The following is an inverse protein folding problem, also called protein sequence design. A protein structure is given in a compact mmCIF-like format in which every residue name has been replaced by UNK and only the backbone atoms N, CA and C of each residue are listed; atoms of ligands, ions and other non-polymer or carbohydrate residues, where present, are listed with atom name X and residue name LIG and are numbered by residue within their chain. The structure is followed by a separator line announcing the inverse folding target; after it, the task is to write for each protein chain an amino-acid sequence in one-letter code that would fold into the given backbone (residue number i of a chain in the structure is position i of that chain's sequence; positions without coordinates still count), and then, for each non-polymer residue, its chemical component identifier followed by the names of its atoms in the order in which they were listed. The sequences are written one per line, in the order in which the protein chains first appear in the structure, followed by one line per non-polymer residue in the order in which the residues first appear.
data_IF_625183813502
#
_entry.id   IF_625183813502
#
_cell.length_a   1.000
_cell.length_b   1.000
_cell.length_c   1.000
_cell.angle_alpha   90.00
_cell.angle_beta   90.00
_cell.angle_gamma   90.00
#
_symmetry.space_group_name_H-M   'P 1'
#
loop_
_entity.id
_entity.type
_entity.pdbx_description
1 polymer ?
#
# COMPACT_ATOMS: atom_id res chain seq x y z
N UNK A 1 -3.85 -4.61 1.37
CA UNK A 1 -4.98 -3.99 2.70
C UNK A 1 -4.23 -3.90 3.99
N UNK A 2 -3.77 -2.67 4.07
CA UNK A 2 -3.52 -2.25 5.72
C UNK A 2 -4.73 -2.86 6.67
N UNK A 3 -3.88 -3.18 7.76
CA UNK A 3 -5.09 -2.94 8.92
C UNK A 3 -5.39 -2.20 9.85
N UNK A 4 -6.13 -1.30 10.49
CA UNK A 4 -6.02 -0.71 11.80
C UNK A 4 -5.72 -2.07 12.60
N UNK A 5 -4.84 -1.21 13.79
CA UNK A 5 -4.58 -1.99 14.85
C UNK A 5 -5.71 -2.35 15.43
N UNK A 6 -6.87 -1.45 15.57
CA UNK A 6 -8.04 -2.31 16.25
C UNK A 6 -8.40 -3.55 15.17
N UNK A 7 -8.70 -3.42 13.84
CA UNK A 7 -9.33 -5.13 13.25
C UNK A 7 -8.10 -5.95 13.28
N UNK A 8 -6.61 -5.86 13.03
CA UNK A 8 -5.72 -7.00 13.60
C UNK A 8 -5.87 -7.64 15.04
N UNK A 9 -5.97 -6.39 15.50
CA UNK A 9 -6.29 -7.39 17.04
C UNK A 9 -7.32 -7.16 17.33
N UNK A 10 -8.70 -7.56 16.46
CA UNK A 10 -10.28 -8.06 16.57
C UNK A 10 -9.77 -9.93 16.17
N UNK A 11 -8.90 -9.40 14.45
CA UNK A 11 -8.22 -10.57 13.77
C UNK A 11 -7.41 -12.21 14.99
N UNK A 12 -6.31 -11.13 15.75
CA UNK A 12 -5.98 -11.36 16.44
C UNK A 12 -7.00 -12.18 17.78
N UNK A 13 -7.74 -12.00 17.90
CA UNK A 13 -8.67 -12.64 18.91
C UNK A 13 -9.29 -13.25 18.62
N UNK A 14 -9.86 -13.85 17.60
CA UNK A 14 -10.55 -14.56 16.92
C UNK A 14 -10.30 -15.69 16.89
N UNK A 15 -8.76 -15.82 16.81
CA UNK A 15 -7.90 -16.60 16.73
C UNK A 15 -7.35 -17.19 18.07
N UNK A 16 -7.58 -16.27 18.88
CA UNK A 16 -7.57 -16.73 20.61
C UNK A 16 -6.26 -16.15 20.53
N UNK A 17 -5.30 -14.96 20.30
CA UNK A 17 -4.36 -14.77 20.19
C UNK A 17 -4.61 -13.43 21.39
N UNK A 18 -3.82 -13.56 22.56
CA UNK A 18 -4.01 -12.33 23.72
C UNK A 18 -4.22 -11.47 22.97
N UNK A 19 -4.68 -10.34 23.17
CA UNK A 19 -4.85 -8.88 23.29
C UNK A 19 -5.40 -7.97 24.11
N UNK A 20 -4.97 -6.35 24.21
CA UNK A 20 -5.62 -5.90 25.30
C UNK A 20 -6.81 -5.82 25.07
N UNK A 21 -8.06 -5.47 26.27
CA UNK A 21 -9.20 -4.96 26.11
C UNK A 21 -9.32 -3.66 25.97
N UNK A 22 -10.71 -3.55 24.81
CA UNK A 22 -10.70 -2.08 24.32
C UNK A 22 -11.68 -1.94 23.28
N UNK A 23 -12.36 -1.04 23.36
CA UNK A 23 -12.94 -0.38 22.72
C UNK A 23 -12.54 0.87 21.53
N UNK A 24 -13.68 0.60 20.28
CA UNK A 24 -13.01 1.72 19.14
C UNK A 24 -14.35 2.62 19.88
N UNK A 25 -14.03 4.21 19.44
CA UNK A 25 -14.48 5.38 19.45
C UNK A 25 -14.61 6.39 17.72
N UNK A 26 -15.40 6.65 17.25
CA UNK A 26 -15.29 7.44 16.28
C UNK A 26 -15.10 8.96 16.46
N UNK A 27 -14.90 9.87 15.39
CA UNK A 27 -14.36 10.92 15.50
C UNK A 27 -15.12 11.88 16.12
N UNK A 28 -16.57 12.04 16.06
CA UNK A 28 -18.20 12.46 16.48
C UNK A 28 -17.79 11.59 17.85
N UNK A 29 -17.57 10.79 18.51
CA UNK A 29 -18.20 10.36 19.70
C UNK A 29 -17.34 11.05 20.79
N UNK A 30 -17.99 10.96 21.84
CA UNK A 30 -17.32 11.60 23.34
C UNK A 30 -16.90 10.50 23.95
N UNK A 31 -15.57 10.83 24.80
CA UNK A 31 -14.71 9.86 25.61
C UNK A 31 -15.68 8.91 26.24
N UNK A 32 -15.32 7.73 25.70
CA UNK A 32 -16.11 6.94 26.96
C UNK A 32 -15.80 6.93 28.31
N UNK A 33 -16.78 6.17 28.93
CA UNK A 33 -16.47 6.14 30.58
C UNK A 33 -15.46 4.51 31.22
N UNK A 34 -14.50 5.06 31.68
CA UNK A 34 -13.26 4.03 31.65
C UNK A 34 -12.53 4.44 32.90
N UNK A 35 -12.62 3.07 33.03
CA UNK A 35 -12.10 2.56 35.08
C UNK A 35 -10.92 2.28 34.36
N UNK A 36 -10.13 3.14 35.84
CA UNK A 36 -8.44 2.50 35.68
C UNK A 36 -7.90 3.61 34.71
N UNK A 37 -6.81 3.05 34.54
CA UNK A 37 -5.01 3.45 33.69
C UNK A 37 -5.93 2.68 32.07
N UNK A 38 -5.47 3.47 31.02
CA UNK A 38 -5.66 3.56 29.72
C UNK A 38 -4.91 4.05 28.77
N UNK A 39 -5.10 3.73 27.27
CA UNK A 39 -4.41 4.40 26.61
C UNK A 39 -5.30 4.21 25.54
N UNK A 40 -5.08 5.60 24.38
CA UNK A 40 -5.95 6.36 23.86
C UNK A 40 -4.37 6.51 22.44
N UNK A 41 -5.09 5.58 21.51
CA UNK A 41 -4.58 5.36 20.15
C UNK A 41 -5.29 5.13 18.73
N UNK A 42 -4.71 6.79 18.02
CA UNK A 42 -5.35 6.48 16.79
C UNK A 42 -5.19 5.80 15.92
N UNK A 43 -6.45 5.66 15.25
CA UNK A 43 -6.60 4.62 13.90
C UNK A 43 -6.05 5.32 12.53
N UNK A 44 -4.65 5.55 12.19
CA UNK A 44 -4.02 5.47 11.21
C UNK A 44 -3.74 4.47 10.80
N UNK A 45 -3.55 4.24 9.29
CA UNK A 45 -2.97 3.43 7.87
C UNK A 45 -1.22 3.17 8.20
N UNK A 46 -0.49 4.14 9.15
CA UNK A 46 0.66 4.75 9.10
C UNK A 46 1.08 4.08 10.12
N UNK A 47 2.72 4.22 10.27
CA UNK A 47 3.43 3.65 11.13
C UNK A 47 3.92 4.79 12.07
N UNK A 48 4.34 4.94 13.36
CA UNK A 48 5.42 6.04 13.89
C UNK A 48 4.16 6.97 14.32
N UNK A 49 3.20 6.37 15.32
CA UNK A 49 2.38 6.94 15.89
C UNK A 49 2.60 7.58 16.89
N UNK A 50 3.50 6.96 18.35
CA UNK A 50 3.78 7.10 19.40
C UNK A 50 4.94 8.15 19.23
N UNK A 51 5.54 8.56 18.34
CA UNK A 51 6.43 9.77 17.93
C UNK A 51 5.72 11.19 17.51
N UNK A 52 4.15 10.81 17.12
CA UNK A 52 3.44 11.96 16.93
C UNK A 52 2.56 12.45 18.03
N UNK A 53 2.73 11.73 18.89
CA UNK A 53 1.65 11.86 20.22
C UNK A 53 0.17 11.20 19.81
N UNK A 54 0.27 10.27 19.08
CA UNK A 54 -0.97 10.02 18.35
C UNK A 54 -1.55 8.64 19.20
N UNK A 55 -0.47 8.22 20.03
CA UNK A 55 -0.62 7.13 21.11
C UNK A 55 0.09 7.44 22.64
N UNK A 56 -1.45 7.74 23.30
CA UNK A 56 -1.17 8.60 24.90
C UNK A 56 -2.13 7.67 26.32
N UNK A 57 -1.01 7.26 26.72
CA UNK A 57 -1.85 6.83 28.42
C UNK A 57 -2.84 8.00 28.81
N UNK A 58 -3.25 7.45 30.16
CA UNK A 58 -4.25 8.41 30.77
C UNK A 58 -4.49 7.28 32.49
N UNK A 59 -4.38 7.93 32.94
CA UNK A 59 -4.68 7.13 34.58
C UNK A 59 -6.74 8.02 34.79
N UNK A 60 -7.08 7.19 35.49
CA UNK A 60 -7.93 7.21 36.15
C UNK A 60 -9.10 8.71 35.82
N UNK A 61 -9.90 8.36 35.12
CA UNK A 61 -10.68 10.03 34.75
C UNK A 61 -9.98 11.14 33.67
N UNK A 62 -8.60 10.69 33.25
CA UNK A 62 -7.74 11.40 32.76
C UNK A 62 -8.49 11.40 31.05
N UNK A 63 -9.00 10.46 30.84
CA UNK A 63 -9.78 10.15 29.23
C UNK A 63 -10.03 10.87 28.34
N UNK A 64 -10.65 11.90 28.49
CA UNK A 64 -11.54 13.09 27.80
C UNK A 64 -9.95 14.14 27.58
N UNK A 65 -9.68 14.67 28.33
CA UNK A 65 -8.46 15.02 28.35
C UNK A 65 -7.40 14.13 27.46
N UNK A 66 -7.12 13.01 27.25
CA UNK A 66 -6.02 12.52 26.60
C UNK A 66 -7.13 12.09 25.10
N UNK A 67 -7.95 12.12 25.08
CA UNK A 67 -8.54 11.61 24.07
C UNK A 67 -8.49 13.10 22.74
N UNK A 68 -9.02 14.64 23.64
CA UNK A 68 -8.96 15.49 23.08
C UNK A 68 -7.35 16.05 22.59
N UNK A 69 -6.35 15.80 23.29
CA UNK A 69 -5.14 15.85 23.25
C UNK A 69 -4.09 14.99 22.12
N UNK A 70 -4.99 13.72 21.97
CA UNK A 70 -4.13 12.81 20.41
C UNK A 70 -5.27 13.21 19.20
N UNK A 71 -6.64 13.96 19.79
CA UNK A 71 -7.19 14.69 18.36
C UNK A 71 -6.48 15.69 17.86
N UNK A 72 -5.98 16.68 18.87
CA UNK A 72 -5.40 18.03 18.88
C UNK A 72 -4.14 17.93 17.90
N UNK A 73 -3.28 16.20 17.82
CA UNK A 73 -2.04 15.84 17.51
C UNK A 73 -2.58 15.38 16.09
N UNK A 74 -3.41 15.91 15.20
CA UNK A 74 -3.71 15.72 13.76
C UNK A 74 -4.72 14.46 13.87
N UNK A 75 -5.47 14.01 14.83
CA UNK A 75 -6.45 12.83 14.67
C UNK A 75 -7.26 12.96 14.63
N UNK A 76 -8.21 14.06 14.09
CA UNK A 76 -9.50 14.88 14.51
C UNK A 76 -10.68 13.96 14.03
N UNK A 77 -10.41 13.51 12.85
CA UNK A 77 -11.21 12.77 11.95
C UNK A 77 -11.03 11.62 11.98
N UNK A 78 -10.16 10.82 12.64
CA UNK A 78 -9.68 9.32 12.81
C UNK A 78 -10.57 8.69 14.13
N UNK A 79 -11.18 7.34 13.97
CA UNK A 79 -11.31 6.63 14.83
C UNK A 79 -9.70 6.49 16.10
N UNK A 80 -10.40 6.35 17.22
CA UNK A 80 -9.21 6.25 18.92
C UNK A 80 -9.98 4.80 18.87
N UNK A 81 -8.61 3.88 19.00
CA UNK A 81 -8.78 2.60 20.32
C UNK A 81 -8.79 3.06 21.62
N UNK A 82 -9.73 2.95 22.71
CA UNK A 82 -9.56 3.18 23.98
C UNK A 82 -9.18 1.49 24.29
N UNK A 83 -8.29 1.32 25.18
CA UNK A 83 -7.81 -0.25 25.60
C UNK A 83 -7.46 0.32 27.27
N UNK A 84 -6.92 -1.14 27.82
CA UNK A 84 -6.55 -0.85 28.94
C UNK A 84 -4.80 -0.47 29.07
N UNK A 85 -4.08 -0.11 30.00
CA UNK A 85 -3.00 -0.09 29.82
C UNK A 85 -2.26 -1.64 30.35
N UNK A 86 -1.60 -1.99 29.98
CA UNK A 86 -0.94 -3.16 30.26
C UNK A 86 0.02 -3.38 31.41
N UNK A 87 0.42 -4.04 32.20
CA UNK A 87 1.26 -4.15 32.84
C UNK A 87 2.68 -4.82 32.77
N UNK A 88 3.75 -4.16 31.81
CA UNK A 88 4.24 -4.47 30.94
C UNK A 88 5.71 -4.78 31.54
N UNK A 89 6.25 -6.08 31.67
CA UNK A 89 7.70 -6.40 32.34
C UNK A 89 8.46 -6.36 31.62
N UNK A 90 8.35 -6.63 30.40
CA UNK A 90 9.63 -7.28 28.92
C UNK A 90 8.44 -6.82 27.89
N UNK A 91 8.87 -6.26 26.62
CA UNK A 91 8.49 -6.07 25.33
C UNK A 91 9.85 -6.93 24.63
N UNK A 92 8.98 -7.85 23.53
CA UNK A 92 9.66 -8.11 22.33
C UNK A 92 8.83 -7.74 21.46
N UNK A 93 9.67 -7.98 19.57
CA UNK A 93 9.72 -7.81 18.25
C UNK A 93 9.38 -8.76 17.95
N UNK A 94 7.97 -9.61 17.21
CA UNK A 94 7.73 -10.62 16.14
C UNK A 94 7.01 -9.79 14.95
N UNK A 95 7.61 -10.28 13.82
CA UNK A 95 7.26 -9.98 12.64
C UNK A 95 7.27 -10.93 11.47
N UNK A 96 6.16 -11.69 10.75
CA UNK A 96 5.79 -12.96 10.25
C UNK A 96 5.62 -12.07 8.85
N UNK A 97 6.01 -12.54 7.77
CA UNK A 97 5.74 -12.39 5.97
C UNK A 97 6.09 -12.97 5.24
N UNK A 98 5.70 -12.85 4.22
CA UNK A 98 5.89 -13.64 2.85
C UNK A 98 7.24 -13.67 2.67
N UNK A 99 7.81 -14.75 2.44
CA UNK A 99 9.17 -14.58 1.72
C UNK A 99 9.44 -14.86 0.56
N UNK A 100 9.69 -14.42 -0.72
CA UNK A 100 9.82 -14.14 -1.46
C UNK A 100 10.68 -15.33 -2.20
N UNK A 101 12.07 -14.74 -1.49
CA UNK A 101 13.22 -15.07 -2.03
C UNK A 101 13.48 -16.89 -1.12
N UNK A 102 12.97 -17.15 0.00
CA UNK A 102 13.18 -18.38 0.83
C UNK A 102 11.56 -19.16 0.61
N UNK A 103 11.25 -18.89 -0.57
CA UNK A 103 9.32 -19.54 -0.60
C UNK A 103 8.63 -20.01 0.16
N UNK A 104 8.95 -18.92 1.77
CA UNK A 104 7.90 -19.89 2.62
C UNK A 104 7.69 -18.29 3.44
N UNK A 105 7.48 -18.66 5.02
CA UNK A 105 7.12 -17.56 5.95
C UNK A 105 8.65 -16.88 6.34
N UNK A 106 9.24 -15.57 6.67
CA UNK A 106 10.09 -15.15 6.83
C UNK A 106 9.77 -14.80 8.52
N UNK A 107 10.16 -14.96 8.90
CA UNK A 107 10.25 -14.52 10.93
C UNK A 107 11.21 -13.28 10.64
N UNK A 108 11.43 -12.24 11.26
CA UNK A 108 12.07 -11.79 12.24
C UNK A 108 11.63 -11.56 14.23
N UNK A 109 12.61 -11.91 15.05
CA UNK A 109 12.43 -11.65 16.06
C UNK A 109 13.65 -11.02 16.96
N UNK A 110 13.01 -10.27 17.92
CA UNK A 110 14.17 -9.55 18.94
C UNK A 110 13.54 -9.27 20.36
N UNK A 111 14.48 -9.69 21.05
CA UNK A 111 14.45 -9.69 22.18
C UNK A 111 14.34 -8.24 23.63
N UNK A 112 14.30 -7.09 22.17
CA UNK A 112 13.87 -5.55 22.80
C UNK A 112 12.97 -5.16 21.76
N UNK A 113 11.47 -5.13 21.64
CA UNK A 113 10.67 -5.05 21.84
C UNK A 113 10.24 -3.42 21.88
N UNK A 114 9.17 -2.76 21.80
CA UNK A 114 8.50 -1.48 22.12
C UNK A 114 9.23 -0.29 21.16
N UNK A 115 10.47 -0.38 20.06
CA UNK A 115 11.05 0.55 19.08
C UNK A 115 11.15 0.13 17.98
N UNK A 116 11.40 1.05 17.53
CA UNK A 116 11.83 1.03 15.86
C UNK A 116 12.83 -0.34 15.43
N UNK A 117 12.35 -1.26 15.35
CA UNK A 117 13.98 -2.12 14.80
C UNK A 117 14.53 -2.17 14.19
N UNK A 118 14.64 -1.20 12.79
CA UNK A 118 15.60 -0.50 11.98
C UNK A 118 16.52 -0.05 12.54
N UNK A 119 16.45 0.45 14.02
CA UNK A 119 17.34 1.36 14.88
C UNK A 119 18.05 0.35 15.84
N UNK A 120 17.15 -0.98 15.72
CA UNK A 120 17.86 -1.93 17.28
C UNK A 120 18.85 -1.97 16.63
N UNK A 121 19.77 -3.23 17.36
CA UNK A 121 20.56 -4.82 17.01
C UNK A 121 19.73 -5.46 16.07
N UNK A 122 20.47 -5.96 15.15
CA UNK A 122 19.82 -6.56 14.42
C UNK A 122 18.83 -7.98 14.63
N UNK A 123 17.61 -8.22 13.95
CA UNK A 123 16.74 -9.25 14.81
C UNK A 123 17.25 -10.29 14.01
N UNK A 124 17.29 -11.50 15.10
CA UNK A 124 16.89 -13.07 14.43
C UNK A 124 16.32 -13.05 13.57
N UNK A 125 16.92 -13.20 12.29
CA UNK A 125 15.92 -13.80 11.05
C UNK A 125 16.06 -14.83 10.52
N UNK A 126 14.93 -15.92 9.87
CA UNK A 126 14.85 -16.97 9.53
C UNK A 126 13.59 -17.27 8.30
N UNK A 127 13.67 -18.32 8.02
CA UNK A 127 12.61 -18.75 6.57
C UNK A 127 12.57 -19.96 7.31
N UNK A 128 11.20 -20.43 7.10
CA UNK A 128 10.41 -21.73 7.24
C UNK A 128 8.95 -22.02 6.72
N UNK A 129 8.46 -23.22 6.29
CA UNK A 129 7.25 -23.71 5.85
C UNK A 129 6.15 -23.65 6.53
N UNK A 130 4.69 -23.19 7.12
CA UNK A 130 4.04 -23.30 7.97
C UNK A 130 3.98 -25.24 8.04
N UNK A 131 3.35 -26.13 7.20
CA UNK A 131 3.50 -26.97 7.38
C UNK A 131 4.38 -27.95 7.66
N UNK A 132 5.51 -27.41 8.08
CA UNK A 132 6.85 -28.18 8.22
C UNK A 132 7.10 -28.48 9.66
N UNK A 133 6.80 -29.98 9.94
CA UNK A 133 6.84 -30.82 11.63
C UNK A 133 8.30 -29.96 12.25
N UNK A 134 9.23 -29.67 11.99
CA UNK A 134 9.91 -29.19 12.39
C UNK A 134 10.27 -28.18 12.53
N UNK A 135 9.20 -27.16 12.10
CA UNK A 135 9.37 -25.57 12.25
C UNK A 135 9.38 -25.26 13.73
N UNK A 136 8.43 -25.52 14.74
CA UNK A 136 8.67 -25.70 15.95
C UNK A 136 10.42 -25.26 16.76
N UNK A 137 10.98 -26.67 16.13
CA UNK A 137 12.23 -27.07 16.52
C UNK A 137 13.06 -25.90 15.92
N UNK A 138 13.32 -26.10 14.85
CA UNK A 138 14.28 -24.63 13.86
C UNK A 138 13.94 -23.21 14.87
N UNK A 139 12.33 -23.03 15.21
CA UNK A 139 12.27 -21.47 15.43
C UNK A 139 12.69 -21.49 16.99
N UNK A 140 12.74 -22.65 17.66
CA UNK A 140 13.51 -22.48 19.26
C UNK A 140 14.70 -22.56 19.55
N UNK A 141 15.36 -23.06 18.47
CA UNK A 141 16.97 -23.22 17.63
C UNK A 141 17.07 -21.92 17.79
N UNK A 142 16.71 -20.82 16.71
CA UNK A 142 17.06 -19.48 16.07
C UNK A 142 16.97 -18.64 17.19
N UNK A 143 16.11 -18.75 18.27
CA UNK A 143 15.36 -17.83 19.89
C UNK A 143 16.23 -18.07 20.74
N UNK A 144 17.35 -19.51 20.45
CA UNK A 144 17.79 -19.76 22.13
C UNK A 144 19.17 -18.82 22.12
N UNK A 145 19.58 -17.81 21.08
CA UNK A 145 20.51 -17.25 21.23
C UNK A 145 20.49 -15.85 21.91
N UNK A 146 18.90 -15.14 21.35
CA UNK A 146 18.79 -13.69 21.80
C UNK A 146 17.56 -13.51 22.67
N UNK A 147 16.63 -14.69 22.95
CA UNK A 147 15.60 -14.72 24.42
C UNK A 147 15.92 -15.11 25.37
N UNK A 148 15.56 -14.81 26.68
CA UNK A 148 15.62 -15.57 28.00
C UNK A 148 15.38 -17.24 27.89
N UNK A 149 15.84 -18.29 28.40
CA UNK A 149 15.91 -19.33 28.05
C UNK A 149 14.62 -19.75 28.34
N UNK A 150 13.63 -19.23 29.55
CA UNK A 150 12.32 -19.25 30.48
C UNK A 150 10.86 -18.79 29.25
N UNK A 151 11.86 -18.17 28.38
CA UNK A 151 10.68 -17.30 27.09
C UNK A 151 10.68 -17.88 26.20
N UNK A 152 11.45 -18.22 25.77
CA UNK A 152 11.90 -18.91 24.30
C UNK A 152 11.13 -20.15 23.84
N UNK A 153 11.06 -21.18 24.64
CA UNK A 153 9.17 -22.16 23.88
C UNK A 153 8.76 -21.54 24.03
N UNK A 154 7.95 -20.65 24.24
CA UNK A 154 6.70 -19.67 24.44
C UNK A 154 6.22 -19.09 23.51
N UNK A 155 7.58 -18.17 22.85
CA UNK A 155 7.86 -17.11 21.81
C UNK A 155 7.63 -18.49 20.72
N UNK A 156 8.66 -19.60 20.44
CA UNK A 156 8.27 -20.62 19.14
C UNK A 156 6.75 -21.15 19.18
N UNK A 157 6.34 -21.70 19.93
CA UNK A 157 4.56 -21.79 19.59
C UNK A 157 3.95 -21.05 19.41
N UNK A 158 4.42 -19.57 20.30
CA UNK A 158 3.14 -17.91 19.71
C UNK A 158 3.44 -17.97 17.92
N UNK A 159 4.59 -18.12 17.52
CA UNK A 159 5.27 -18.10 16.31
C UNK A 159 4.42 -18.70 15.13
N UNK A 160 4.24 -20.39 15.83
CA UNK A 160 3.86 -21.18 14.80
C UNK A 160 2.31 -21.03 14.91
N UNK A 161 1.60 -20.47 15.68
CA UNK A 161 0.04 -20.01 15.67
C UNK A 161 0.05 -19.02 15.12
N UNK A 162 1.12 -17.94 14.76
CA UNK A 162 0.67 -16.59 14.18
C UNK A 162 1.04 -16.99 12.93
N UNK A 163 1.92 -17.86 12.06
CA UNK A 163 2.39 -18.45 11.17
C UNK A 163 0.62 -18.81 10.52
N UNK A 164 -0.07 -19.65 11.25
CA UNK A 164 -1.44 -20.30 10.78
C UNK A 164 -2.42 -19.14 10.74
N UNK A 165 -2.20 -18.07 11.84
CA UNK A 165 -3.06 -17.04 11.38
C UNK A 165 -2.90 -16.33 10.20
N UNK A 166 -1.55 -15.87 9.67
CA UNK A 166 -1.11 -15.43 8.53
C UNK A 166 -1.64 -15.81 7.36
N UNK A 167 -1.79 -17.41 7.33
CA UNK A 167 -1.87 -18.18 6.28
C UNK A 167 -3.34 -18.30 6.17
N UNK A 168 -4.24 -17.71 7.58
CA UNK A 168 -5.40 -18.45 6.80
C UNK A 168 -6.86 -17.05 6.74
N UNK A 169 -5.46 -16.08 7.19
CA UNK A 169 -6.20 -14.82 7.02
C UNK A 169 -5.73 -13.81 5.66
N UNK A 170 -5.20 -14.67 4.63
CA UNK A 170 -4.23 -14.42 3.94
C UNK A 170 -3.50 -13.08 3.87
N UNK A 171 -2.63 -13.19 4.70
CA UNK A 171 -2.03 -11.95 5.34
C UNK A 171 -0.57 -12.27 4.52
N UNK A 172 -0.33 -11.01 4.35
CA UNK A 172 1.19 -10.74 3.55
C UNK A 172 2.24 -10.55 4.59
N UNK A 173 1.99 -9.77 5.50
CA UNK A 173 2.48 -9.76 7.22
C UNK A 173 1.32 -8.96 8.16
N UNK A 174 2.11 -9.79 9.23
CA UNK A 174 1.69 -10.12 10.71
C UNK A 174 3.14 -9.39 11.48
N UNK A 175 2.96 -8.46 11.95
CA UNK A 175 3.87 -7.83 13.03
C UNK A 175 3.25 -7.32 14.30
N UNK A 176 3.98 -7.58 15.45
CA UNK A 176 3.24 -7.56 16.80
C UNK A 176 4.77 -6.73 16.99
N UNK A 177 4.24 -5.52 17.72
CA UNK A 177 5.57 -4.93 18.27
C UNK A 177 5.07 -3.38 19.22
N UNK A 178 4.85 -3.45 20.22
CA UNK A 178 5.11 -4.88 21.00
C UNK A 178 4.43 -6.08 21.48
N UNK A 179 5.13 -7.12 21.29
CA UNK A 179 4.40 -8.41 22.29
C UNK A 179 4.98 -8.52 23.75
N UNK A 180 3.84 -7.92 24.30
CA UNK A 180 4.58 -7.82 25.74
C UNK A 180 4.30 -9.12 26.88
N UNK A 181 5.34 -9.04 27.66
CA UNK A 181 5.37 -10.46 28.73
C UNK A 181 5.02 -9.20 30.15
N UNK A 182 3.67 -10.10 30.79
CA UNK A 182 3.05 -9.55 31.93
C UNK A 182 3.61 -10.22 32.95
N UNK A 183 3.62 -9.29 34.30
CA UNK A 183 4.33 -10.23 35.43
C UNK A 183 4.02 -11.51 35.86
N UNK A 184 2.43 -11.77 35.59
CA UNK A 184 1.40 -13.19 35.48
C UNK A 184 1.92 -14.35 33.88
N UNK A 185 3.03 -13.66 33.58
CA UNK A 185 3.57 -14.84 32.43
C UNK A 185 3.26 -14.76 30.86
N UNK A 186 1.54 -13.74 30.98
CA UNK A 186 1.14 -14.02 30.19
C UNK A 186 1.75 -12.89 28.60
N UNK A 187 1.69 -13.66 27.66
CA UNK A 187 2.19 -13.29 26.20
C UNK A 187 0.72 -12.34 25.66
N UNK A 188 0.71 -10.83 25.52
CA UNK A 188 0.16 -9.76 25.10
C UNK A 188 0.71 -9.54 24.04
N UNK A 189 -0.32 -9.61 22.82
CA UNK A 189 0.06 -8.55 21.65
C UNK A 189 -0.55 -7.11 21.97
N UNK A 190 0.03 -6.17 22.50
CA UNK A 190 0.15 -4.74 22.95
C UNK A 190 -0.21 -4.00 21.42
N UNK A 191 0.64 -4.08 20.46
CA UNK A 191 0.39 -3.79 19.30
C UNK A 191 -0.22 -4.67 17.91
N UNK A 192 -0.67 -4.13 16.54
CA UNK A 192 -0.74 -5.25 15.69
C UNK A 192 -0.20 -4.49 14.57
N UNK A 193 0.37 -4.63 13.78
CA UNK A 193 -0.01 -4.60 12.04
C UNK A 193 0.20 -5.86 11.14
N UNK A 194 -1.19 -5.50 10.76
CA UNK A 194 -1.25 -6.93 9.55
C UNK A 194 -1.68 -5.95 7.99
N UNK A 195 -0.96 -6.73 7.23
CA UNK A 195 -1.45 -6.35 5.92
C UNK A 195 -1.86 -7.48 5.15
N UNK A 196 -3.38 -7.43 4.78
CA UNK A 196 -3.65 -8.36 4.29
C UNK A 196 -3.69 -8.40 2.60
N UNK A 197 -3.72 -9.92 1.74
CA UNK A 197 -3.82 -9.22 0.31
C UNK A 197 -4.94 -9.30 -0.39
N UNK A 198 -4.74 -8.29 -0.93
CA UNK A 198 -6.23 -7.99 -1.78
C UNK A 198 -6.77 -8.72 -2.69
N UNK A 199 -5.95 -9.32 -3.43
CA UNK A 199 -6.48 -10.76 -4.55
C UNK A 199 -7.30 -11.02 -3.72
N UNK A 200 -7.09 -11.86 -2.12
CA UNK A 200 -7.58 -12.66 -1.37
C UNK A 200 -9.54 -11.97 -0.82
N UNK A 201 -9.43 -10.67 -1.06
CA UNK A 201 -10.66 -10.03 -0.58
C UNK A 201 -12.29 -10.76 -0.87
N UNK A 202 -12.10 -11.23 -1.76
CA UNK A 202 -13.08 -11.60 -2.38
C UNK A 202 -13.60 -13.06 -1.85
N UNK A 203 -12.86 -13.91 -0.82
CA UNK A 203 -13.24 -15.01 0.30
C UNK A 203 -13.46 -13.97 2.27
N UNK A 204 -12.97 -12.93 2.18
CA UNK A 204 -13.02 -12.60 3.37
C UNK A 204 -14.24 -11.61 3.56
N UNK A 205 -14.92 -11.42 4.94
CA UNK A 205 -16.02 -10.96 5.16
C UNK A 205 -15.64 -9.26 4.79
N UNK A 206 -15.93 -8.18 4.19
CA UNK A 206 -15.82 -6.76 4.28
C UNK A 206 -15.76 -6.23 5.50
N UNK A 207 -16.92 -6.69 6.34
CA UNK A 207 -17.22 -6.02 7.73
C UNK A 207 -15.94 -6.12 8.52
N UNK A 208 -15.20 -6.77 8.32
CA UNK A 208 -14.15 -7.29 9.25
C UNK A 208 -12.57 -6.22 9.06
N UNK A 209 -12.79 -5.17 7.49
CA UNK A 209 -12.01 -4.41 7.03
C UNK A 209 -12.69 -2.92 6.84
N UNK A 210 -14.20 -2.50 7.53
CA UNK A 210 -14.80 -1.73 7.55
C UNK A 210 -14.01 -0.22 7.47
N UNK A 211 -13.00 -0.46 8.68
CA UNK A 211 -12.70 1.01 9.19
C UNK A 211 -11.51 1.24 8.59
N UNK A 212 -10.37 -0.05 8.28
CA UNK A 212 -9.82 0.42 7.41
C UNK A 212 -9.81 1.17 5.60
N UNK A 213 -11.17 0.36 5.15
CA UNK A 213 -11.40 0.18 4.10
C UNK A 213 -11.83 2.19 3.90
N UNK A 214 -12.71 2.33 5.00
CA UNK A 214 -13.19 3.91 5.24
C UNK A 214 -11.63 4.81 5.06
N UNK A 215 -10.79 4.18 5.42
CA UNK A 215 -9.87 5.20 5.88
C UNK A 215 -8.69 5.01 4.59
N UNK A 216 -8.71 4.04 4.06
CA UNK A 216 -7.81 4.12 2.59
C UNK A 216 -8.98 4.98 1.56
N UNK A 217 -10.16 5.03 1.33
CA UNK A 217 -11.00 5.93 0.83
C UNK A 217 -10.84 7.46 1.23
N UNK A 218 -11.30 7.64 2.46
CA UNK A 218 -10.30 8.68 3.02
C UNK A 218 -9.00 9.70 2.13
N UNK A 219 -8.28 8.59 2.31
CA UNK A 219 -6.88 9.02 2.20
C UNK A 219 -6.59 9.71 0.32
N UNK A 220 -7.75 8.46 -0.56
CA UNK A 220 -7.43 9.04 -2.14
C UNK A 220 -7.72 10.25 -2.76
N UNK A 221 -7.31 11.38 -3.43
CA UNK A 221 -7.76 12.28 -4.15
C UNK A 221 -8.95 12.28 -4.80
N UNK A 222 -9.67 12.61 -4.76
CA UNK A 222 -11.10 13.30 -5.78
C UNK A 222 -10.65 12.03 -7.45
N UNK A 223 -9.31 12.26 -7.93
CA UNK A 223 -9.14 11.76 -9.18
C UNK A 223 -8.65 10.20 -8.92
N UNK A 224 -8.09 9.78 -8.05
CA UNK A 224 -8.01 8.30 -7.65
C UNK A 224 -9.18 8.08 -7.47
N UNK A 225 -10.09 8.05 -6.73
CA UNK A 225 -11.53 7.66 -6.57
C UNK A 225 -12.31 7.39 -8.34
N UNK A 226 -12.34 8.32 -9.03
CA UNK A 226 -13.06 8.01 -9.85
C UNK A 226 -12.05 7.35 -10.67
N UNK A 227 -10.87 7.08 -10.58
CA UNK A 227 -9.79 6.12 -11.28
C UNK A 227 -10.75 4.51 -11.33
N UNK A 228 -10.34 4.54 -9.58
CA UNK A 228 -11.04 3.52 -9.06
C UNK A 228 -12.07 2.92 -9.39
N UNK A 229 -13.25 3.78 -9.53
CA UNK A 229 -14.78 3.56 -9.92
C UNK A 229 -14.76 3.23 -11.47
N UNK A 230 -13.68 3.73 -12.32
CA UNK A 230 -13.69 3.00 -13.53
C UNK A 230 -12.66 1.93 -14.02
N UNK A 231 -12.48 1.00 -12.52
CA UNK A 231 -11.75 -0.06 -12.90
C UNK A 231 -9.97 0.06 -13.13
N UNK A 232 -9.30 1.17 -12.55
CA UNK A 232 -7.76 1.24 -12.98
C UNK A 232 -7.17 2.13 -11.92
N UNK A 233 -6.22 1.20 -11.68
CA UNK A 233 -5.21 2.54 -10.54
C UNK A 233 -5.00 3.82 -11.10
N UNK A 234 -4.74 4.52 -9.93
CA UNK A 234 -3.95 6.07 -10.42
C UNK A 234 -3.63 6.35 -9.13
N UNK A 235 -2.20 6.68 -9.47
CA UNK A 235 -1.89 7.60 -8.12
C UNK A 235 -1.07 9.10 -8.64
N UNK A 236 -1.18 9.62 -8.37
CA UNK A 236 -0.82 11.15 -8.14
C UNK A 236 0.32 11.26 -7.69
N UNK A 237 1.68 12.02 -8.63
CA UNK A 237 2.69 12.14 -8.05
C UNK A 237 2.58 14.04 -8.44
N UNK A 238 2.92 14.98 -7.37
CA UNK A 238 2.31 16.08 -7.12
C UNK A 238 3.41 17.32 -8.42
N UNK A 239 4.26 16.58 -7.43
CA UNK A 239 5.99 17.32 -8.10
C UNK A 239 6.31 17.26 -9.51
N UNK A 240 5.38 16.50 -10.41
CA UNK A 240 5.70 15.93 -11.84
C UNK A 240 5.23 16.82 -12.66
N UNK A 241 6.07 16.52 -14.26
CA UNK A 241 6.24 17.51 -15.38
C UNK A 241 5.69 16.77 -16.00
N UNK A 242 4.95 15.98 -16.47
CA UNK A 242 4.84 14.42 -17.14
C UNK A 242 3.18 14.01 -16.96
N UNK A 243 2.25 13.95 -17.63
CA UNK A 243 1.51 13.17 -17.06
C UNK A 243 1.22 11.82 -18.34
N UNK A 244 1.06 10.93 -17.16
CA UNK A 244 1.96 9.47 -17.86
C UNK A 244 0.49 8.89 -17.96
N UNK A 245 0.32 8.23 -18.89
CA UNK A 245 -0.35 6.96 -19.58
C UNK A 245 0.60 5.65 -20.05
N UNK A 246 0.59 4.60 -19.26
CA UNK A 246 1.39 3.35 -19.93
C UNK A 246 0.01 2.07 -19.73
N UNK A 247 1.02 1.28 -20.64
CA UNK A 247 -0.05 -0.15 -20.17
C UNK A 247 0.46 -1.09 -20.02
N UNK A 248 0.08 -1.55 -18.48
CA UNK A 248 0.71 -1.83 -17.71
C UNK A 248 1.83 -1.71 -16.58
N UNK A 249 1.46 -2.48 -15.56
CA UNK A 249 2.52 -1.68 -14.21
C UNK A 249 3.86 -1.62 -14.37
N UNK A 250 4.40 -2.35 -15.14
CA UNK A 250 5.92 -2.86 -15.51
C UNK A 250 6.58 -1.65 -16.60
N UNK A 251 5.58 -1.63 -17.32
CA UNK A 251 5.76 -0.37 -18.28
C UNK A 251 5.66 0.66 -17.80
N UNK A 252 5.03 1.11 -17.07
CA UNK A 252 4.89 2.02 -16.15
C UNK A 252 5.49 2.66 -15.05
N UNK A 253 6.43 1.46 -14.51
CA UNK A 253 7.08 1.89 -13.32
C UNK A 253 8.53 2.55 -14.41
N UNK A 254 8.78 1.83 -15.56
CA UNK A 254 9.88 2.19 -15.65
C UNK A 254 9.72 3.46 -16.49
N UNK A 255 9.04 3.93 -17.38
CA UNK A 255 8.45 5.43 -17.57
C UNK A 255 8.73 5.96 -16.43
N UNK A 256 8.31 6.28 -15.38
CA UNK A 256 8.21 6.82 -13.93
C UNK A 256 9.61 7.13 -13.77
N UNK A 257 10.58 6.08 -14.14
CA UNK A 257 11.89 5.88 -13.52
C UNK A 257 12.57 6.69 -14.63
N UNK A 258 12.47 6.27 -15.79
CA UNK A 258 13.14 7.48 -17.33
C UNK A 258 12.61 8.37 -17.00
N UNK A 259 12.07 8.71 -16.73
CA UNK A 259 11.23 10.27 -16.60
C UNK A 259 12.11 11.21 -15.67
N UNK A 260 12.25 10.70 -14.80
CA UNK A 260 12.80 11.50 -13.14
C UNK A 260 14.25 11.23 -13.95
N UNK A 261 14.91 10.17 -14.21
CA UNK A 261 16.37 10.59 -14.91
C UNK A 261 16.44 11.59 -15.93
N UNK A 262 15.70 11.44 -16.41
CA UNK A 262 15.16 12.48 -18.15
C UNK A 262 15.26 14.16 -17.25
N UNK A 263 15.22 14.13 -15.86
CA UNK A 263 14.80 15.75 -15.49
C UNK A 263 13.56 16.16 -15.29
N UNK A 264 12.58 15.15 -15.36
CA UNK A 264 10.91 15.60 -16.06
C UNK A 264 10.16 14.70 -15.18
N UNK A 265 9.82 14.34 -13.85
CA UNK A 265 9.64 13.42 -13.37
C UNK A 265 7.92 13.16 -13.81
N UNK A 266 7.30 12.00 -13.60
CA UNK A 266 6.02 11.89 -13.54
C UNK A 266 5.00 12.33 -12.65
N UNK A 267 3.91 13.17 -13.25
CA UNK A 267 3.02 13.24 -12.73
C UNK A 267 1.60 12.60 -12.01
N UNK A 268 1.54 11.89 -12.66
CA UNK A 268 1.00 10.31 -12.13
C UNK A 268 1.39 8.92 -12.75
N UNK A 269 0.72 7.69 -12.30
CA UNK A 269 1.15 6.47 -12.49
C UNK A 269 -0.39 5.79 -12.72
N UNK A 270 -0.80 5.34 -13.68
CA UNK A 270 -2.06 4.46 -14.04
C UNK A 270 -1.55 3.32 -14.46
N UNK A 271 -2.55 2.30 -13.66
CA UNK A 271 -2.40 0.83 -14.07
C UNK A 271 -3.84 0.17 -13.65
N UNK A 272 -3.71 -0.83 -15.01
CA UNK A 272 -5.03 -1.58 -15.34
C UNK A 272 -4.87 -2.63 -14.04
N UNK A 273 -5.41 -2.18 -13.18
CA UNK A 273 -5.61 -3.43 -11.84
C UNK A 273 -6.65 -4.55 -12.53
N UNK A 274 -7.37 -3.99 -12.81
CA UNK A 274 -8.68 -4.76 -13.47
C UNK A 274 -9.02 -4.18 -14.91
N UNK A 275 -8.76 -5.60 -16.06
CA UNK A 275 -9.05 -5.52 -17.28
C UNK A 275 -8.36 -5.28 -17.97
N UNK A 276 -8.80 -5.06 -19.95
CA UNK A 276 -7.49 -4.99 -20.43
C UNK A 276 -6.84 -3.38 -20.74
N UNK A 277 -6.19 -3.00 -21.53
CA UNK A 277 -5.80 -1.51 -21.86
C UNK A 277 -6.62 -1.18 -22.44
N UNK A 278 -7.49 -1.60 -23.45
CA UNK A 278 -8.39 -0.66 -24.59
C UNK A 278 -9.50 -0.39 -23.61
N UNK A 279 -10.21 -0.97 -22.28
CA UNK A 279 -11.46 -0.49 -22.10
C UNK A 279 -11.53 0.50 -21.04
N UNK A 280 -10.21 1.14 -20.80
CA UNK A 280 -10.17 2.47 -20.21
C UNK A 280 -9.56 3.77 -20.47
N UNK A 281 -9.35 3.16 -21.91
CA UNK A 281 -7.77 4.33 -22.52
C UNK A 281 -8.76 5.50 -22.19
N UNK A 282 -9.91 5.51 -22.39
CA UNK A 282 -10.53 7.11 -22.54
C UNK A 282 -10.84 8.29 -21.15
N UNK A 283 -11.22 6.94 -20.71
CA UNK A 283 -11.26 7.81 -19.09
C UNK A 283 -9.78 8.25 -18.47
N UNK A 284 -8.51 7.68 -18.98
CA UNK A 284 -7.17 7.61 -18.64
C UNK A 284 -6.90 8.46 -19.26
N UNK A 285 -7.45 8.96 -20.31
CA UNK A 285 -6.53 10.31 -21.33
C UNK A 285 -7.54 11.20 -20.68
N UNK A 286 -9.00 11.39 -20.02
CA UNK A 286 -9.62 12.66 -19.51
C UNK A 286 -8.75 12.85 -18.08
N UNK A 287 -8.53 12.05 -17.33
CA UNK A 287 -7.67 12.06 -16.06
C UNK A 287 -6.29 12.83 -16.17
N UNK A 288 -5.28 12.18 -17.97
CA UNK A 288 -4.08 12.51 -17.66
C UNK A 288 -4.09 14.09 -17.83
N UNK A 289 -5.41 14.79 -18.67
CA UNK A 289 -5.25 16.18 -19.13
C UNK A 289 -5.95 17.05 -18.20
N UNK A 290 -6.99 16.29 -17.33
CA UNK A 290 -7.28 16.89 -15.91
C UNK A 290 -5.64 17.14 -15.13
N UNK A 291 -4.98 16.36 -15.11
CA UNK A 291 -3.44 16.46 -14.40
C UNK A 291 -2.52 17.52 -15.23
N UNK A 292 -2.72 17.27 -16.96
CA UNK A 292 -1.85 18.33 -17.22
C UNK A 292 -2.11 19.86 -17.73
N UNK A 293 -3.58 19.97 -17.15
CA UNK A 293 -4.19 21.34 -17.22
C UNK A 293 -3.15 21.73 -15.90
N UNK A 294 -2.28 21.36 -15.19
CA UNK A 294 -1.42 22.22 -13.65
C UNK A 294 -0.16 22.82 -14.80
N UNK A 295 -0.05 24.03 -13.95
CA UNK A 295 0.81 24.96 -15.13
C UNK A 295 2.72 24.40 -14.87
N UNK A 296 2.99 23.41 -13.86
CA UNK A 296 3.76 22.56 -13.81
C UNK A 296 3.86 21.28 -14.64
N UNK A 297 2.70 21.28 -14.89
CA UNK A 297 2.93 19.78 -16.31
C UNK A 297 3.15 20.25 -17.76
N UNK A 298 4.01 20.24 -17.77
CA UNK A 298 4.56 20.75 -19.51
C UNK A 298 4.06 20.18 -20.76
N UNK A 299 4.34 18.32 -20.39
CA UNK A 299 3.92 17.42 -21.38
C UNK A 299 3.07 16.40 -20.79
N UNK A 300 2.29 15.50 -22.19
CA UNK A 300 1.65 14.32 -21.64
C UNK A 300 2.36 13.08 -22.37
N UNK A 301 3.08 12.07 -22.05
CA UNK A 301 3.36 10.88 -22.59
C UNK A 301 1.69 9.69 -22.41
N UNK A 302 1.83 9.13 -23.55
CA UNK A 302 1.18 7.84 -23.62
C UNK A 302 1.97 7.17 -24.27
N UNK A 303 2.39 5.73 -23.40
CA UNK A 303 2.83 4.34 -23.89
C UNK A 303 2.54 3.16 -23.79
N UNK A 304 2.42 2.37 -25.05
CA UNK A 304 1.62 1.09 -25.19
C UNK A 304 2.28 0.43 -25.73
N UNK A 305 1.87 -0.91 -25.50
CA UNK A 305 2.83 -1.83 -26.50
C UNK A 305 1.62 -3.13 -27.07
N UNK A 306 1.85 -3.28 -28.05
CA UNK A 306 0.67 -4.73 -28.95
C UNK A 306 1.66 -5.01 -29.65
N UNK A 307 1.50 -6.76 -28.90
CA UNK A 307 1.70 -7.97 -30.00
C UNK A 307 1.13 -8.18 -30.84
N UNK A 308 -0.24 -9.00 -30.62
CA UNK A 308 -0.81 -9.73 -31.32
C UNK A 308 -2.43 -9.09 -32.01
N UNK A 309 -2.59 -7.83 -31.16
CA UNK A 309 -3.89 -6.98 -31.63
C UNK A 309 -3.43 -6.22 -32.62
N UNK A 310 -4.58 -5.75 -33.45
CA UNK A 310 -3.58 -4.92 -35.03
C UNK A 310 -3.49 -3.34 -34.36
N UNK A 311 -2.82 -2.58 -34.70
CA UNK A 311 -2.16 -1.70 -35.13
C UNK A 311 -3.68 -0.52 -35.21
N UNK A 312 -4.44 -0.92 -36.62
CA UNK A 312 -4.90 0.27 -37.10
C UNK A 312 -6.26 0.49 -35.93
N UNK A 313 -6.91 -0.60 -35.22
CA UNK A 313 -7.90 -0.05 -34.64
C UNK A 313 -7.81 0.36 -33.31
N UNK A 314 -6.19 0.36 -32.58
CA UNK A 314 -5.85 1.06 -31.43
C UNK A 314 -5.40 2.59 -31.71
N UNK A 315 -5.27 3.00 -33.10
CA UNK A 315 -5.02 4.00 -33.53
C UNK A 315 -6.26 4.79 -33.67
N UNK A 316 -7.33 4.12 -34.23
CA UNK A 316 -8.52 4.67 -34.50
C UNK A 316 -8.95 5.09 -33.33
N UNK A 317 -9.38 3.99 -32.26
CA UNK A 317 -9.77 4.39 -31.30
C UNK A 317 -9.34 5.48 -30.41
N UNK A 318 -7.98 5.86 -30.16
CA UNK A 318 -6.68 6.80 -29.41
C UNK A 318 -7.37 8.43 -30.94
N UNK A 319 -7.55 7.89 -31.91
CA UNK A 319 -7.62 9.27 -32.80
C UNK A 319 -8.92 9.54 -32.51
N UNK A 320 -9.95 9.03 -32.70
CA UNK A 320 -11.44 8.89 -32.18
C UNK A 320 -11.89 9.50 -31.09
N UNK A 321 -10.76 9.59 -29.70
CA UNK A 321 -10.71 9.94 -28.53
C UNK A 321 -9.65 11.17 -28.47
N UNK A 322 -8.83 11.51 -29.20
CA UNK A 322 -8.59 12.96 -29.16
C UNK A 322 -9.16 14.20 -30.35
N UNK A 323 -10.15 13.50 -31.32
CA UNK A 323 -11.20 14.27 -31.47
C UNK A 323 -11.89 14.53 -30.73
N UNK A 324 -12.72 13.97 -29.88
CA UNK A 324 -13.35 14.38 -29.11
C UNK A 324 -13.47 15.35 -27.79
N UNK A 325 -11.76 14.94 -27.51
CA UNK A 325 -11.34 15.91 -26.41
C UNK A 325 -9.74 15.84 -26.93
N UNK A 326 -9.47 17.10 -27.79
CA UNK A 326 -8.30 17.62 -28.29
C UNK A 326 -7.41 17.74 -26.64
N UNK A 327 -5.42 17.20 -26.83
CA UNK A 327 -4.43 17.41 -25.72
C UNK A 327 -4.55 18.77 -25.52
N UNK A 328 -4.39 19.31 -24.34
CA UNK A 328 -4.34 20.46 -23.68
C UNK A 328 -2.83 21.05 -23.62
N UNK A 329 -1.96 19.97 -23.65
CA UNK A 329 -0.58 19.85 -23.52
C UNK A 329 0.65 19.72 -24.78
N UNK A 330 1.41 19.31 -25.43
CA UNK A 330 1.95 18.01 -25.95
C UNK A 330 1.93 17.16 -25.79
N UNK A 331 0.94 16.26 -26.57
CA UNK A 331 1.07 14.87 -26.64
C UNK A 331 2.13 13.84 -27.21
N UNK A 332 3.02 13.25 -26.81
CA UNK A 332 4.27 12.33 -27.24
C UNK A 332 3.08 10.96 -27.15
N UNK A 333 3.29 10.27 -28.33
CA UNK A 333 2.60 8.49 -28.37
C UNK A 333 4.17 7.79 -28.60
N UNK A 334 4.28 6.83 -27.78
CA UNK A 334 5.00 5.75 -27.94
C UNK A 334 4.18 4.62 -28.04
N UNK A 335 4.60 3.92 -29.32
CA UNK A 335 3.27 2.31 -29.72
C UNK A 335 4.73 1.63 -30.18
N UNK A 336 5.51 0.70 -28.81
CA UNK A 336 5.89 -0.75 -29.61
C UNK A 336 5.08 -1.92 -30.38
N UNK A 337 5.26 -2.45 -31.41
CA UNK A 337 4.13 -3.34 -32.26
C UNK A 337 5.00 -3.63 -32.97
N UNK A 338 4.73 -5.39 -32.51
CA UNK A 338 5.38 -6.32 -33.36
C UNK A 338 4.86 -6.39 -34.84
N UNK A 339 5.39 -7.40 -35.41
CA UNK A 339 4.90 -7.62 -36.28
C UNK A 339 3.58 -7.99 -37.21
N UNK A 340 2.89 -9.12 -36.33
CA UNK A 340 1.47 -8.96 -36.21
C UNK A 340 0.39 -8.01 -36.56
N UNK A 341 1.29 -7.11 -35.06
CA UNK A 341 -0.07 -5.94 -34.82
C UNK A 341 -0.06 -4.76 -36.09
N UNK A 342 1.32 -5.14 -37.02
CA UNK A 342 1.76 -4.13 -38.20
C UNK A 342 0.67 -4.57 -39.12
N UNK A 343 0.14 -5.68 -39.37
CA UNK A 343 -0.41 -6.37 -40.75
C UNK A 343 -1.51 -5.31 -41.08
N UNK A 344 -0.84 -4.90 -42.41
CA UNK A 344 -2.28 -3.73 -43.25
C UNK A 344 -1.73 -3.11 -42.84
N UNK A 345 -1.13 -2.32 -41.34
CA UNK A 345 -1.45 -0.88 -41.12
C UNK A 345 0.07 -0.15 -40.60
N UNK A 346 0.83 0.36 -40.92
CA UNK A 346 2.37 0.57 -40.80
C UNK A 346 2.53 1.55 -39.89
N UNK A 347 3.43 1.93 -38.53
CA UNK A 347 3.71 3.39 -38.25
C UNK A 347 3.33 4.19 -38.27
N UNK A 348 3.92 4.84 -39.81
CA UNK A 348 4.37 5.93 -40.93
C UNK A 348 2.49 6.12 -40.94
N UNK A 349 1.78 5.36 -41.32
CA UNK A 349 -0.28 5.76 -41.62
C UNK A 349 -0.20 5.92 -39.98
N UNK A 350 0.55 5.24 -39.13
CA UNK A 350 -0.57 5.64 -37.86
C UNK A 350 0.21 7.12 -36.79
N UNK A 351 1.51 7.52 -37.53
CA UNK A 351 1.69 8.83 -37.32
C UNK A 351 1.00 9.97 -37.77
N UNK A 352 0.79 9.43 -39.45
CA UNK A 352 0.04 10.61 -40.29
C UNK A 352 -1.07 10.75 -39.03
N UNK A 353 -1.90 9.24 -38.77
CA UNK A 353 -3.34 9.65 -38.61
C UNK A 353 -3.24 10.29 -37.10
N UNK A 354 -2.72 10.13 -36.31
CA UNK A 354 -2.31 10.70 -35.44
C UNK A 354 -1.60 11.85 -35.28
N UNK A 355 -1.07 12.94 -36.30
CA UNK A 355 -0.76 13.82 -36.23
C UNK A 355 -2.09 14.60 -36.42
N UNK A 356 -3.00 14.33 -37.26
CA UNK A 356 -4.10 15.55 -37.75
C UNK A 356 -5.11 15.52 -36.58
N UNK A 357 -4.76 14.69 -35.75
CA UNK A 357 -5.70 15.02 -34.32
C UNK A 357 -5.15 15.58 -33.31
N UNK A 358 -3.78 15.75 -33.39
CA UNK A 358 -3.05 16.95 -32.33
C UNK A 358 -1.76 16.22 -31.18
N UNK A 359 -1.38 15.21 -31.81
CA UNK A 359 -0.61 13.89 -31.26
C UNK A 359 0.83 15.01 -31.57
N UNK A 360 1.85 15.57 -31.15
CA UNK A 360 2.89 15.81 -31.21
C UNK A 360 4.16 14.90 -31.98
N UNK A 361 4.25 13.82 -31.63
CA UNK A 361 4.99 13.04 -32.14
C UNK A 361 4.94 11.50 -31.50
N UNK A 362 4.90 10.81 -32.76
CA UNK A 362 4.82 9.18 -32.67
C UNK A 362 6.22 8.45 -32.69
N UNK A 363 6.22 7.76 -31.62
CA UNK A 363 8.06 7.07 -31.42
C UNK A 363 7.55 5.17 -31.54
N UNK A 364 8.03 4.47 -32.20
CA UNK A 364 8.29 2.70 -32.02
C UNK A 364 9.03 2.70 -30.89
N UNK A 365 9.47 3.30 -30.20
CA UNK A 365 10.62 2.92 -28.78
C UNK A 365 10.27 3.74 -27.45
N UNK A 366 10.08 3.53 -26.38
CA UNK A 366 10.19 4.37 -24.99
C UNK A 366 11.04 4.80 -24.84
N UNK A 367 12.26 5.16 -25.18
CA UNK A 367 13.31 6.26 -24.69
C UNK A 367 13.06 7.01 -25.36
N UNK A 368 13.10 6.89 -26.63
CA UNK A 368 12.96 8.67 -27.71
C UNK A 368 11.61 9.10 -27.40
N UNK A 369 10.48 8.48 -27.28
CA UNK A 369 9.37 9.36 -26.67
C UNK A 369 9.47 9.87 -25.07
N UNK A 370 10.29 9.25 -23.96
CA UNK A 370 10.58 10.11 -22.97
C UNK A 370 11.55 10.79 -22.76
N UNK A 371 12.42 11.19 -23.77
CA UNK A 371 13.67 12.17 -24.22
C UNK A 371 12.82 13.48 -24.96
N UNK A 372 12.04 13.03 -25.94
CA UNK A 372 11.08 13.97 -26.10
C UNK A 372 10.21 14.70 -25.26
N UNK A 373 9.30 14.26 -24.52
CA UNK A 373 8.35 14.34 -23.50
C UNK A 373 9.06 15.37 -22.46
N UNK A 374 9.91 14.52 -21.89
CA UNK A 374 10.89 15.23 -21.15
C UNK A 374 11.51 16.78 -21.79
N UNK A 375 11.79 17.05 -23.11
CA UNK A 375 12.00 18.19 -23.33
C UNK A 375 11.07 19.10 -24.04
N UNK A 376 9.71 18.67 -24.64
CA UNK A 376 8.72 19.59 -24.29
C UNK A 376 8.11 19.82 -23.16
N UNK A 377 8.36 19.17 -21.70
CA UNK A 377 8.59 19.68 -20.30
C UNK A 377 8.89 20.84 -19.38
N UNK A 378 10.23 20.79 -19.74
CA UNK A 378 10.95 21.51 -19.68
C UNK A 378 10.95 23.24 -20.52
N UNK A 379 10.28 23.35 -21.68
CA UNK A 379 10.40 24.05 -22.18
C UNK A 379 11.39 24.08 -23.28
#
# INVERSE_FOLDING_TARGET
MRLTEHEGKALLRRHGIAVPHGSLIHATDPAPIWQGRGVAKAQVLEGGRGKRGLVRLFEAGGIAEVVAGVRAAGATAVPLLIEEALPIAQEFYLSLRIDGTGQGIGLLASAAGGIEIEAAAPPIAMTFQAQDPHAGASILAALGAGFPAAIAPRIARLVLRLAAVLVAEDLELLEINPLALLPDGRLVAADAKCLRDEAAGFRHDPAETAVSAALEEALRTPLERRAAEAGFSLVELPAGRVALISAGAGLGMMLVDLLADAGAPAACFMDNAQGGPAETTVQRLAMAFEIAARPEVGAILFCTTLASRPLKGRIQALAAALRAAPPPKPLVVAIAAGHAALAGYSMAEAEASLREVGVTALFGEPLAAVAEAARLARG
#
